data_IF_664296009238
#
_entry.id   IF_664296009238
#
_cell.length_a   1.000
_cell.length_b   1.000
_cell.length_c   1.000
_cell.angle_alpha   90.00
_cell.angle_beta   90.00
_cell.angle_gamma   90.00
#
_symmetry.space_group_name_H-M   'P 1'
#
loop_
_entity.id
_entity.type
_entity.pdbx_description
1 polymer ?
#
# COMPACT_ATOMS: atom_id res chain seq x y z
N UNK A 1 18.94 -6.56 4.04
CA UNK A 1 17.92 -5.64 4.79
C UNK A 1 17.75 -4.77 4.23
N UNK A 2 16.69 -4.70 3.23
CA UNK A 2 16.24 -3.45 2.49
C UNK A 2 14.59 -3.21 2.60
N UNK A 3 14.81 -1.80 2.97
CA UNK A 3 13.25 -1.41 3.69
C UNK A 3 12.64 -0.89 2.45
N UNK A 4 11.40 -1.21 2.21
CA UNK A 4 10.44 -0.83 1.27
C UNK A 4 8.96 -0.64 1.25
N UNK A 5 8.40 0.45 1.28
CA UNK A 5 6.98 0.68 1.48
C UNK A 5 6.22 0.42 -0.06
N UNK A 6 5.10 -0.44 0.52
CA UNK A 6 4.41 -0.88 -0.76
C UNK A 6 2.99 -0.17 -0.85
N UNK A 7 2.51 0.22 -1.28
CA UNK A 7 1.26 0.66 -1.47
C UNK A 7 0.18 -0.15 -2.79
N UNK A 8 -0.99 -0.21 -2.24
CA UNK A 8 -2.12 -0.24 -2.94
C UNK A 8 -2.56 0.27 -4.13
N UNK A 9 -3.45 0.37 -5.09
CA UNK A 9 -3.77 1.09 -6.23
C UNK A 9 -4.76 1.66 -5.56
N UNK A 10 -5.01 3.18 -6.35
CA UNK A 10 -5.54 4.04 -5.54
C UNK A 10 -7.54 3.76 -6.04
N UNK A 11 -7.73 4.40 -4.63
CA UNK A 11 -9.72 3.44 -4.83
C UNK A 11 -10.61 4.72 -4.56
N UNK A 12 -11.77 4.62 -4.74
CA UNK A 12 -13.19 5.48 -4.29
C UNK A 12 -12.90 5.44 -2.68
N UNK A 13 -12.61 4.17 -2.01
CA UNK A 13 -12.96 4.02 -0.45
C UNK A 13 -11.46 3.66 -0.02
N UNK A 14 -11.61 3.92 1.14
CA UNK A 14 -10.73 3.37 2.27
C UNK A 14 -10.30 2.24 2.35
N UNK A 15 -11.53 1.16 2.43
CA UNK A 15 -11.76 0.15 2.97
C UNK A 15 -11.09 -1.02 1.22
N UNK A 16 -11.54 -0.27 -0.13
CA UNK A 16 -10.98 -0.67 -1.13
C UNK A 16 -9.50 -0.86 -1.49
N UNK A 17 -8.81 0.58 -1.09
CA UNK A 17 -7.37 0.74 -0.90
C UNK A 17 -6.43 -0.13 0.27
N UNK A 18 -7.07 -0.70 1.32
CA UNK A 18 -6.75 -0.98 2.01
C UNK A 18 -6.78 -2.86 1.65
N UNK A 19 -7.82 -3.03 0.74
CA UNK A 19 -7.72 -4.37 0.10
C UNK A 19 -6.87 -4.67 -1.27
N UNK A 20 -7.12 -3.43 -1.58
CA UNK A 20 -5.73 -3.36 -2.84
C UNK A 20 -4.63 -3.71 -2.23
N UNK A 21 -4.17 -2.76 -1.23
CA UNK A 21 -2.78 -2.94 -0.34
C UNK A 21 -2.38 -4.16 0.17
N UNK A 22 -3.44 -4.89 0.72
CA UNK A 22 -3.11 -6.48 1.35
C UNK A 22 -2.54 -7.60 0.15
N UNK A 23 -3.07 -7.46 -0.86
CA UNK A 23 -2.39 -7.65 -2.63
C UNK A 23 -1.23 -7.89 -3.18
N UNK A 24 -0.49 -6.43 -2.51
CA UNK A 24 0.20 -6.39 -2.75
C UNK A 24 1.35 -6.86 -1.79
N UNK A 25 1.33 -6.37 -0.15
CA UNK A 25 1.80 -6.98 0.62
C UNK A 25 1.74 -8.50 0.91
N UNK A 26 0.99 -9.09 0.69
CA UNK A 26 0.38 -10.83 0.53
C UNK A 26 1.59 -11.58 -0.31
N UNK A 27 1.84 -10.95 -1.79
CA UNK A 27 3.06 -10.78 -2.47
C UNK A 27 4.46 -10.94 -1.84
N UNK A 28 4.63 -9.73 -1.61
CA UNK A 28 5.70 -9.35 -0.80
C UNK A 28 6.37 -10.55 0.56
N UNK A 29 5.64 -10.53 1.04
CA UNK A 29 5.37 -11.97 2.08
C UNK A 29 5.80 -12.93 1.81
N UNK A 30 5.22 -13.31 0.49
CA UNK A 30 5.69 -14.70 -0.83
C UNK A 30 7.16 -14.55 -0.75
N UNK A 31 7.58 -13.41 -1.52
CA UNK A 31 8.87 -13.65 -1.87
C UNK A 31 9.98 -13.45 -0.46
N UNK A 32 9.12 -13.40 0.69
CA UNK A 32 10.45 -13.57 2.19
C UNK A 32 10.65 -12.21 3.12
N UNK A 33 9.27 -11.25 2.22
CA UNK A 33 9.54 -9.94 3.15
C UNK A 33 8.35 -9.87 4.59
N UNK A 34 9.36 -9.11 5.67
CA UNK A 34 8.43 -9.21 6.57
C UNK A 34 7.77 -7.70 7.11
N UNK A 35 6.43 -7.26 7.36
CA UNK A 35 5.73 -6.64 7.54
C UNK A 35 6.40 -5.56 8.86
N UNK A 36 6.58 -4.49 8.87
CA UNK A 36 6.89 -3.37 9.93
C UNK A 36 5.96 -2.61 9.87
N UNK A 37 5.66 -1.88 11.25
CA UNK A 37 4.59 -1.02 11.24
C UNK A 37 2.87 -1.48 11.29
N UNK A 38 2.15 -0.05 10.59
CA UNK A 38 0.75 -0.72 10.34
C UNK A 38 0.78 0.12 9.00
N UNK A 39 -0.50 -0.28 8.76
CA UNK A 39 -1.09 0.31 7.12
C UNK A 39 -1.10 2.21 7.56
N UNK A 40 -1.33 2.65 6.43
CA UNK A 40 -1.11 4.39 6.10
C UNK A 40 -2.52 4.35 5.45
N UNK A 41 -3.19 4.63 5.72
CA UNK A 41 -4.02 5.34 4.53
C UNK A 41 -4.52 6.89 4.61
N UNK A 42 -4.07 7.18 3.15
CA UNK A 42 -3.76 8.85 3.20
C UNK A 42 -4.96 8.73 2.09
N UNK A 43 -5.88 10.19 1.97
CA UNK A 43 -6.80 11.05 1.06
C UNK A 43 -5.95 12.16 0.80
N UNK A 44 -6.50 11.59 -0.87
CA UNK A 44 -5.85 12.93 -1.83
C UNK A 44 -6.11 12.70 -3.24
N UNK A 45 -5.92 13.85 -3.85
CA UNK A 45 -5.71 13.53 -5.53
C UNK A 45 -5.45 12.54 -6.22
N UNK A 46 -5.74 12.14 -6.95
CA UNK A 46 -4.94 11.01 -7.39
C UNK A 46 -3.86 11.37 -8.51
N UNK A 47 -2.93 10.35 -8.34
CA UNK A 47 -1.52 10.97 -9.48
C UNK A 47 -1.88 10.99 -10.97
N UNK A 48 -2.71 10.31 -11.19
CA UNK A 48 -3.24 10.04 -12.64
C UNK A 48 -4.10 11.57 -13.08
N UNK A 49 -5.39 12.07 -12.09
CA UNK A 49 -6.40 12.88 -12.12
C UNK A 49 -6.55 13.79 -10.80
N UNK A 50 -5.95 15.25 -11.38
CA UNK A 50 -6.01 16.05 -10.25
C UNK A 50 -7.32 16.39 -9.97
N UNK A 51 -8.53 15.83 -10.69
CA UNK A 51 -10.08 16.51 -10.58
C UNK A 51 -10.65 15.78 -9.54
N UNK A 52 -9.99 14.11 -9.37
CA UNK A 52 -10.87 12.87 -8.80
C UNK A 52 -10.21 12.84 -7.13
N UNK A 53 -10.39 13.08 -5.83
CA UNK A 53 -10.32 12.52 -4.52
C UNK A 53 -9.93 11.32 -4.76
N UNK A 54 -9.47 10.81 -3.57
CA UNK A 54 -9.34 9.29 -3.58
C UNK A 54 -8.72 8.84 -2.15
N UNK A 55 -8.42 7.66 -2.08
CA UNK A 55 -7.93 7.05 -1.27
C UNK A 55 -6.43 6.19 -1.74
N UNK A 56 -5.67 6.02 -1.03
CA UNK A 56 -4.53 4.84 -1.11
C UNK A 56 -3.90 4.38 0.49
N UNK A 57 -3.52 3.09 0.07
CA UNK A 57 -2.65 2.76 1.82
C UNK A 57 -1.44 2.49 1.15
N UNK A 58 -0.65 2.22 2.41
CA UNK A 58 0.65 2.17 2.37
C UNK A 58 1.40 1.33 3.49
N UNK A 59 1.87 0.49 3.11
CA UNK A 59 2.59 -0.66 4.09
C UNK A 59 3.86 -0.80 4.12
N UNK A 60 4.62 -0.41 5.00
CA UNK A 60 6.14 -1.54 5.12
C UNK A 60 6.46 -2.29 4.98
N UNK A 61 7.29 -2.86 4.38
CA UNK A 61 7.77 -4.66 4.32
C UNK A 61 9.35 -4.12 4.54
N UNK A 62 10.29 -5.06 5.11
CA UNK A 62 11.41 -5.61 5.13
C UNK A 62 11.47 -6.78 4.42
N UNK A 63 12.51 -6.57 3.45
CA UNK A 63 13.17 -7.92 3.06
C UNK A 63 14.93 -8.42 3.92
N UNK A 64 14.28 -9.36 4.74
CA UNK A 64 15.93 -10.33 5.01
C UNK A 64 16.95 -10.58 4.37
N UNK A 65 16.64 -10.38 3.05
CA UNK A 65 17.41 -10.88 2.16
C UNK A 65 18.96 -10.02 1.78
#
# INVERSE_FOLDING_TARGET
MRYVVVSGEHANKAADAIAALEKSVNAAIQEGATVSGGVSVVHGPSSRNFGMPGYQAFQAVIYLD
#
